data_IF_231366769479
#
_entry.id   IF_231366769479
#
_cell.length_a   1.000
_cell.length_b   1.000
_cell.length_c   1.000
_cell.angle_alpha   90.00
_cell.angle_beta   90.00
_cell.angle_gamma   90.00
#
_symmetry.space_group_name_H-M   'P 1'
#
loop_
_entity.id
_entity.type
_entity.pdbx_description
1 polymer ?
#
# COMPACT_ATOMS: atom_id res chain seq x y z
N UNK A 1 25.19 -6.93 -8.04
CA UNK A 1 24.10 -7.86 -8.68
C UNK A 1 24.30 -9.03 -7.57
N UNK A 2 23.52 -9.50 -6.91
CA UNK A 2 23.46 -11.09 -6.18
C UNK A 2 24.00 -12.20 -6.90
N UNK A 3 24.81 -12.69 -6.75
CA UNK A 3 24.84 -13.98 -7.69
C UNK A 3 23.98 -15.04 -7.59
N UNK A 4 23.96 -15.49 -8.71
CA UNK A 4 22.24 -16.40 -8.98
C UNK A 4 22.50 -18.14 -8.31
N UNK A 5 23.46 -18.08 -7.58
CA UNK A 5 23.86 -19.38 -6.84
C UNK A 5 23.24 -19.38 -5.53
N UNK A 6 23.81 -18.09 -4.99
CA UNK A 6 23.39 -17.86 -3.87
C UNK A 6 21.73 -17.81 -3.41
N UNK A 7 21.00 -17.13 -4.40
CA UNK A 7 19.54 -17.27 -4.52
C UNK A 7 18.94 -18.66 -4.84
N UNK A 8 19.66 -19.56 -5.24
CA UNK A 8 19.24 -21.48 -5.07
C UNK A 8 18.97 -21.51 -3.73
N UNK A 9 19.88 -21.04 -3.09
CA UNK A 9 19.68 -21.59 -1.38
C UNK A 9 18.89 -21.04 -0.91
N UNK A 10 17.95 -20.10 -0.76
CA UNK A 10 17.47 -19.37 -0.55
C UNK A 10 16.31 -20.11 0.09
N UNK A 11 15.72 -20.84 1.28
CA UNK A 11 14.55 -22.22 1.61
C UNK A 11 13.54 -20.40 2.07
N UNK A 12 12.07 -21.39 1.81
CA UNK A 12 11.01 -20.51 2.86
C UNK A 12 11.18 -20.19 4.03
N UNK A 13 11.94 -21.13 4.95
CA UNK A 13 12.85 -20.76 6.49
C UNK A 13 13.11 -19.65 6.49
N UNK A 14 13.84 -18.99 5.52
CA UNK A 14 14.72 -18.29 5.60
C UNK A 14 14.38 -16.99 5.14
N UNK A 15 13.14 -16.93 4.55
CA UNK A 15 11.98 -15.74 4.06
C UNK A 15 11.25 -15.89 5.25
N UNK A 16 11.09 -16.84 6.13
CA UNK A 16 10.32 -16.83 7.29
C UNK A 16 10.55 -16.39 8.52
N UNK A 17 11.85 -16.27 8.83
CA UNK A 17 12.65 -15.73 9.80
C UNK A 17 12.82 -14.28 9.73
N UNK A 18 13.07 -13.96 8.29
CA UNK A 18 12.97 -12.56 8.03
C UNK A 18 12.15 -11.70 7.87
N UNK A 19 10.95 -12.35 7.59
CA UNK A 19 9.48 -11.71 8.22
C UNK A 19 8.75 -11.40 9.54
N UNK A 20 9.89 -12.97 9.98
CA UNK A 20 9.40 -13.05 11.53
C UNK A 20 9.87 -11.75 12.23
N UNK A 21 11.24 -11.22 11.95
CA UNK A 21 11.84 -10.41 12.15
C UNK A 21 11.51 -9.01 12.34
N UNK A 22 10.81 -8.88 10.89
CA UNK A 22 10.25 -7.81 10.62
C UNK A 22 8.92 -7.47 11.45
N UNK A 23 8.27 -8.12 11.58
CA UNK A 23 6.67 -8.12 12.35
C UNK A 23 6.45 -8.24 13.72
N UNK A 24 7.45 -9.53 14.47
CA UNK A 24 7.76 -9.69 15.44
C UNK A 24 9.21 -8.99 16.43
N UNK A 25 10.00 -8.84 15.86
CA UNK A 25 11.42 -8.15 16.39
C UNK A 25 12.46 -9.45 16.30
N UNK A 26 12.07 -10.42 16.12
CA UNK A 26 12.93 -11.66 16.27
C UNK A 26 12.70 -12.74 15.27
N UNK A 27 14.06 -13.41 15.13
CA UNK A 27 13.91 -14.43 14.23
C UNK A 27 12.43 -15.73 14.45
N UNK A 28 12.34 -16.45 15.91
CA UNK A 28 11.72 -17.48 16.64
C UNK A 28 10.77 -16.67 17.86
N UNK A 29 10.06 -16.27 17.00
CA UNK A 29 8.62 -15.77 17.90
C UNK A 29 7.72 -16.88 18.49
N UNK A 30 7.84 -16.86 20.02
CA UNK A 30 7.21 -17.46 21.45
C UNK A 30 5.34 -17.47 20.99
N UNK A 31 5.25 -17.92 21.76
CA UNK A 31 3.70 -18.40 21.57
C UNK A 31 2.94 -16.44 22.55
N UNK A 32 3.79 -15.80 22.96
CA UNK A 32 3.30 -14.53 24.01
C UNK A 32 3.87 -13.34 22.75
N UNK A 33 4.25 -13.59 21.35
CA UNK A 33 5.34 -12.55 21.04
C UNK A 33 3.99 -12.30 19.87
N UNK A 34 4.03 -10.93 19.62
CA UNK A 34 3.02 -10.03 19.10
C UNK A 34 3.67 -9.44 17.96
N UNK A 35 3.05 -9.70 16.51
CA UNK A 35 3.44 -8.47 15.28
C UNK A 35 2.92 -7.61 15.18
N UNK A 36 3.73 -6.98 16.11
CA UNK A 36 3.45 -5.18 16.07
C UNK A 36 4.53 -4.16 15.70
N UNK A 37 5.43 -5.01 14.75
CA UNK A 37 6.54 -4.03 14.14
C UNK A 37 6.21 -3.88 12.69
N UNK A 38 5.77 -4.60 11.93
CA UNK A 38 5.04 -4.53 10.56
C UNK A 38 4.14 -5.20 10.17
N UNK A 39 3.04 -4.56 9.03
CA UNK A 39 1.84 -5.03 8.83
C UNK A 39 2.20 -6.16 8.00
N UNK A 40 1.59 -7.21 7.55
CA UNK A 40 1.01 -7.96 6.44
C UNK A 40 0.81 -7.02 5.03
N UNK A 41 0.72 -5.71 4.77
CA UNK A 41 0.69 -5.12 3.93
C UNK A 41 1.87 -4.94 3.15
N UNK A 42 3.36 -4.98 4.25
CA UNK A 42 4.16 -4.10 3.89
C UNK A 42 5.30 -5.11 3.71
N UNK A 43 4.82 -6.16 4.61
CA UNK A 43 5.19 -7.82 4.48
C UNK A 43 4.81 -8.51 2.57
N UNK A 44 3.66 -8.48 2.42
CA UNK A 44 3.34 -8.57 0.77
C UNK A 44 3.97 -8.13 -0.23
N UNK A 45 4.31 -6.79 -0.08
CA UNK A 45 5.43 -5.76 -0.88
C UNK A 45 6.48 -6.05 -1.24
N UNK A 46 7.28 -6.86 0.34
CA UNK A 46 8.77 -6.70 0.56
C UNK A 46 8.95 -8.41 -0.35
N UNK A 47 7.62 -9.90 0.19
CA UNK A 47 7.90 -10.58 -0.79
C UNK A 47 7.57 -10.62 -2.19
N UNK A 48 6.97 -9.64 -2.79
CA UNK A 48 6.71 -9.05 -4.42
C UNK A 48 8.26 -9.19 -4.78
N UNK A 49 8.95 -8.30 -3.76
CA UNK A 49 9.99 -7.69 -4.42
C UNK A 49 10.78 -8.99 -4.08
N UNK A 50 11.35 -9.64 -3.03
CA UNK A 50 12.69 -10.43 -3.42
C UNK A 50 11.68 -12.01 -4.41
N UNK A 51 10.82 -12.13 -4.37
CA UNK A 51 10.27 -12.90 -5.65
C UNK A 51 10.66 -12.68 -6.86
N UNK A 52 10.53 -10.99 -7.08
CA UNK A 52 10.92 -10.30 -8.87
C UNK A 52 12.42 -11.02 -9.14
N UNK A 53 13.60 -11.15 -8.12
CA UNK A 53 14.72 -11.56 -7.60
C UNK A 53 14.88 -13.03 -7.81
N UNK A 54 14.17 -13.92 -7.66
CA UNK A 54 14.09 -15.49 -7.40
C UNK A 54 14.54 -16.03 -8.73
N UNK A 55 15.15 -16.92 -8.84
CA UNK A 55 15.52 -17.95 -10.08
C UNK A 55 14.87 -18.35 -10.69
N UNK A 56 13.87 -19.09 -9.90
CA UNK A 56 12.65 -19.98 -10.57
C UNK A 56 11.38 -18.99 -9.99
N UNK A 57 10.97 -17.59 -10.35
CA UNK A 57 10.28 -16.82 -9.97
C UNK A 57 8.82 -16.99 -10.56
N UNK A 58 8.97 -17.98 -11.61
CA UNK A 58 6.77 -18.56 -12.14
C UNK A 58 6.98 -19.92 -11.47
N UNK A 59 7.61 -20.98 -10.99
CA UNK A 59 7.89 -21.80 -10.58
C UNK A 59 6.83 -21.98 -9.22
N UNK A 60 5.79 -22.74 -8.62
CA UNK A 60 5.56 -23.06 -7.65
C UNK A 60 6.91 -23.67 -6.68
N UNK A 61 6.68 -23.30 -4.91
CA UNK A 61 7.95 -24.02 -4.60
C UNK A 61 7.29 -25.59 -4.30
N UNK A 62 7.83 -26.43 -4.92
CA UNK A 62 7.65 -27.90 -4.14
C UNK A 62 8.86 -28.46 -2.77
N UNK A 63 7.82 -28.87 -1.91
CA UNK A 63 8.67 -28.90 -0.61
C UNK A 63 9.39 -30.59 -0.41
N UNK A 64 9.20 -30.76 -1.75
CA UNK A 64 9.50 -32.69 -1.58
C UNK A 64 10.91 -32.06 -2.64
N UNK A 65 10.93 -31.55 -3.21
CA UNK A 65 12.18 -31.45 -4.68
C UNK A 65 13.00 -30.67 -3.42
N UNK A 66 12.17 -29.53 -2.72
CA UNK A 66 13.46 -28.21 -2.10
C UNK A 66 13.49 -27.14 -3.57
N UNK A 67 12.36 -27.26 -4.72
CA UNK A 67 12.81 -26.14 -5.66
C UNK A 67 11.48 -25.39 -5.81
N UNK A 68 12.00 -24.24 -6.41
CA UNK A 68 11.02 -23.17 -6.91
C UNK A 68 10.84 -21.54 -6.43
N UNK A 69 9.78 -20.81 -6.97
CA UNK A 69 10.04 -19.86 -5.76
C UNK A 69 9.62 -19.92 -4.20
N UNK A 70 11.10 -19.99 -3.38
CA UNK A 70 10.55 -20.10 -1.88
C UNK A 70 9.53 -19.15 -1.32
N UNK A 71 9.37 -17.71 -2.01
CA UNK A 71 8.26 -16.96 -1.51
C UNK A 71 6.90 -17.52 -2.09
N UNK A 72 6.80 -18.13 -2.68
CA UNK A 72 5.47 -19.08 -3.01
C UNK A 72 4.91 -20.16 -2.48
N UNK A 73 5.87 -20.42 -1.41
CA UNK A 73 5.39 -21.92 -0.52
C UNK A 73 4.34 -21.79 0.23
N UNK A 74 3.99 -22.96 1.13
CA UNK A 74 2.72 -22.85 2.13
C UNK A 74 3.13 -22.02 3.29
N UNK A 75 4.41 -22.24 4.11
CA UNK A 75 4.91 -21.75 5.38
C UNK A 75 5.03 -20.33 5.68
N UNK A 76 5.28 -19.54 4.03
CA UNK A 76 5.37 -17.96 4.07
C UNK A 76 4.24 -17.75 4.01
N UNK A 77 3.25 -18.15 3.20
CA UNK A 77 1.75 -17.96 2.79
C UNK A 77 1.03 -17.90 4.06
N UNK A 78 1.26 -18.80 5.42
CA UNK A 78 0.71 -19.68 6.34
C UNK A 78 1.13 -17.91 7.47
N UNK A 79 2.17 -17.60 7.75
CA UNK A 79 2.60 -16.74 8.53
C UNK A 79 2.03 -15.12 7.85
N UNK A 80 2.20 -14.96 6.81
CA UNK A 80 1.35 -13.99 6.30
C UNK A 80 -0.49 -13.51 6.89
N UNK A 81 -1.06 -15.14 6.86
CA UNK A 81 -2.33 -15.23 6.88
C UNK A 81 -2.03 -14.98 8.56
N UNK A 82 -1.05 -15.75 9.58
CA UNK A 82 -1.30 -15.70 11.04
C UNK A 82 -0.94 -14.67 11.77
N UNK A 83 0.09 -13.47 10.71
CA UNK A 83 -0.20 -12.19 11.15
C UNK A 83 -1.22 -11.41 10.87
N UNK A 84 -1.77 -11.10 9.50
CA UNK A 84 -3.20 -10.79 9.31
C UNK A 84 -4.12 -10.95 10.00
N UNK A 85 -4.28 -12.27 11.00
CA UNK A 85 -5.31 -12.97 12.18
C UNK A 85 -4.98 -11.71 13.27
N UNK A 86 -4.06 -11.65 13.80
CA UNK A 86 -3.37 -10.57 14.89
C UNK A 86 -3.82 -9.57 14.71
N UNK A 87 -3.84 -8.68 13.23
CA UNK A 87 -3.79 -7.31 12.94
C UNK A 87 -5.72 -7.54 12.89
N UNK A 88 -5.97 -8.27 12.51
CA UNK A 88 -7.64 -8.84 12.41
C UNK A 88 -8.47 -8.79 13.98
N UNK A 89 -7.44 -8.73 14.90
CA UNK A 89 -7.89 -8.76 16.40
C UNK A 89 -7.60 -7.48 16.84
N UNK A 90 -6.58 -6.80 16.61
CA UNK A 90 -6.41 -5.93 17.36
C UNK A 90 -4.73 -5.82 17.70
N UNK A 91 -4.39 -6.92 18.30
CA UNK A 91 -3.25 -7.53 18.37
C UNK A 91 -1.86 -7.38 18.06
N UNK A 92 -1.66 -6.92 16.42
CA UNK A 92 -1.03 -6.67 15.73
C UNK A 92 -0.68 -5.18 15.61
N UNK A 93 0.37 -5.33 14.43
CA UNK A 93 0.72 -3.30 14.37
C UNK A 93 -0.68 -2.65 13.85
N UNK A 94 -0.91 -1.97 14.43
CA UNK A 94 -1.99 -0.80 14.38
C UNK A 94 -2.37 -0.09 12.92
N UNK A 95 -3.22 -0.01 12.16
CA UNK A 95 -2.99 0.77 10.70
C UNK A 95 -3.32 2.11 10.96
N UNK A 96 -2.13 2.78 10.10
CA UNK A 96 -2.18 4.15 9.69
C UNK A 96 -3.00 4.45 8.78
N UNK A 97 -4.16 4.01 8.37
CA UNK A 97 -5.25 4.17 7.28
C UNK A 97 -5.92 5.42 7.76
N UNK A 98 -6.23 6.45 7.35
CA UNK A 98 -6.52 7.82 7.29
C UNK A 98 -7.89 7.35 7.12
N UNK A 99 -9.07 8.01 7.68
CA UNK A 99 -10.27 7.75 7.16
C UNK A 99 -10.63 8.94 6.47
N UNK A 100 -11.92 9.06 5.41
CA UNK A 100 -11.84 9.56 4.18
C UNK A 100 -12.22 11.08 5.38
N UNK A 101 -12.11 12.16 4.48
CA UNK A 101 -12.50 13.89 4.66
C UNK A 101 -13.94 13.87 4.68
N UNK A 102 -14.57 14.29 5.75
CA UNK A 102 -15.72 14.42 5.91
C UNK A 102 -15.87 16.01 5.15
N UNK A 103 -17.56 16.40 4.42
CA UNK A 103 -17.50 17.43 3.79
C UNK A 103 -17.27 18.65 4.64
N UNK A 104 -17.37 18.71 5.66
CA UNK A 104 -17.28 20.27 6.69
C UNK A 104 -15.55 20.17 6.71
N UNK A 105 -15.20 18.99 6.53
CA UNK A 105 -13.34 19.52 6.55
C UNK A 105 -12.98 19.96 5.51
N UNK A 106 -13.64 19.36 4.52
CA UNK A 106 -13.30 19.92 3.38
C UNK A 106 -13.19 21.40 2.97
N UNK A 107 -14.36 21.82 3.48
CA UNK A 107 -15.07 23.29 3.55
C UNK A 107 -14.28 23.95 4.37
N UNK A 108 -14.01 23.74 5.82
CA UNK A 108 -12.97 23.98 6.47
C UNK A 108 -11.29 24.74 5.59
N UNK A 109 -11.20 23.42 5.19
CA UNK A 109 -9.59 23.96 4.07
C UNK A 109 -9.93 24.67 3.29
N UNK A 110 -10.88 23.90 2.22
CA UNK A 110 -11.06 25.83 1.22
C UNK A 110 -11.27 26.57 1.43
N UNK A 111 -12.06 27.01 2.76
CA UNK A 111 -12.02 28.14 3.59
C UNK A 111 -11.02 28.97 3.55
N UNK A 112 -9.91 28.17 4.14
CA UNK A 112 -8.91 28.47 5.17
C UNK A 112 -7.57 28.75 4.01
N UNK A 113 -7.75 27.77 2.78
CA UNK A 113 -6.91 28.25 1.82
C UNK A 113 -7.54 29.72 0.61
N UNK A 114 -8.84 29.65 1.11
CA UNK A 114 -9.31 31.42 -0.03
C UNK A 114 -8.49 32.76 1.05
N UNK A 115 -8.57 32.48 2.52
CA UNK A 115 -8.51 33.74 3.45
C UNK A 115 -6.90 33.81 3.63
N UNK A 116 -6.19 32.72 2.93
CA UNK A 116 -4.46 33.21 3.34
C UNK A 116 -4.44 33.31 1.93
N UNK A 117 -3.94 34.82 2.06
CA UNK A 117 -3.13 35.38 0.75
C UNK A 117 -1.90 34.45 0.42
N UNK A 118 -1.20 33.69 1.28
CA UNK A 118 0.07 32.50 0.88
C UNK A 118 -0.60 31.41 -0.17
N UNK A 119 -1.75 31.33 -0.12
CA UNK A 119 -2.14 29.80 -0.39
C UNK A 119 -3.14 30.67 -1.52
N UNK A 120 -3.75 31.85 -1.85
CA UNK A 120 -4.55 31.83 -3.34
C UNK A 120 -3.79 31.59 -4.17
N UNK A 121 -2.32 32.22 -4.49
CA UNK A 121 -1.91 31.68 -5.93
C UNK A 121 -1.36 30.71 -6.12
N UNK A 122 -1.55 29.54 -4.83
CA UNK A 122 -0.80 28.21 -5.24
C UNK A 122 -1.70 27.67 -6.04
N UNK A 123 -2.82 27.85 -6.21
CA UNK A 123 -4.05 26.71 -7.00
C UNK A 123 -4.33 25.60 -5.76
N UNK A 124 -4.12 25.60 -4.39
CA UNK A 124 -4.48 24.28 -3.85
C UNK A 124 -6.22 24.60 -3.57
N UNK A 125 -6.89 25.11 -3.66
CA UNK A 125 -8.04 25.47 -4.06
C UNK A 125 -8.66 24.45 -4.89
N UNK A 126 -8.35 24.78 -5.99
CA UNK A 126 -8.42 24.00 -7.08
C UNK A 126 -8.23 22.42 -7.03
N UNK A 127 -7.26 22.39 -6.59
CA UNK A 127 -7.05 20.81 -6.14
C UNK A 127 -7.47 20.38 -5.45
N UNK A 128 -7.90 20.68 -4.19
CA UNK A 128 -8.78 20.04 -2.89
C UNK A 128 -10.38 19.73 -3.54
N UNK A 129 -10.96 20.99 -4.24
CA UNK A 129 -11.75 20.55 -4.70
C UNK A 129 -12.25 19.65 -5.91
N UNK A 130 -11.11 19.54 -6.76
CA UNK A 130 -11.63 18.73 -8.04
C UNK A 130 -10.75 17.21 -6.91
N UNK A 131 -9.74 17.09 -6.55
CA UNK A 131 -9.97 15.89 -6.02
C UNK A 131 -11.14 15.02 -4.82
N UNK A 132 -11.66 16.23 -4.15
CA UNK A 132 -12.89 15.93 -3.77
C UNK A 132 -14.12 15.48 -4.46
N UNK A 133 -14.79 16.26 -5.63
CA UNK A 133 -15.65 16.29 -6.47
C UNK A 133 -15.74 15.07 -7.20
N UNK A 134 -14.27 15.10 -8.02
CA UNK A 134 -13.78 13.79 -9.04
C UNK A 134 -13.72 12.45 -7.98
N UNK A 135 -13.40 12.44 -6.45
CA UNK A 135 -13.16 11.45 -6.19
C UNK A 135 -11.30 10.86 -6.58
N UNK A 136 -10.79 12.02 -7.07
CA UNK A 136 -9.59 11.48 -8.20
C UNK A 136 -8.07 11.40 -7.06
N UNK A 137 -7.02 10.49 -7.61
CA UNK A 137 -5.81 11.03 -6.98
C UNK A 137 -5.60 12.33 -7.32
N UNK A 138 -4.97 13.02 -6.10
CA UNK A 138 -4.29 14.08 -5.86
C UNK A 138 -2.98 14.30 -6.70
N UNK A 139 -2.35 13.14 -7.73
CA UNK A 139 -1.54 13.28 -9.00
C UNK A 139 -2.69 13.53 -10.33
N UNK A 140 -3.64 12.79 -10.27
CA UNK A 140 -4.27 12.77 -11.19
C UNK A 140 -5.55 14.36 -11.09
N UNK A 141 -5.73 15.10 -10.41
CA UNK A 141 -5.90 16.20 -10.45
C UNK A 141 -5.13 17.45 -10.87
N UNK A 142 -3.98 16.79 -10.63
CA UNK A 142 -2.68 18.21 -11.10
C UNK A 142 -2.47 18.07 -12.34
N UNK A 143 -2.68 16.81 -13.07
CA UNK A 143 -2.24 16.42 -14.54
C UNK A 143 -3.60 16.74 -15.17
N UNK A 144 -4.88 17.43 -15.00
CA UNK A 144 -6.06 18.18 -15.53
C UNK A 144 -5.20 19.27 -16.36
N UNK A 145 -5.51 19.04 -17.79
CA UNK A 145 -5.83 20.20 -18.57
C UNK A 145 -7.21 20.69 -18.99
N UNK A 146 -6.98 22.29 -19.35
CA UNK A 146 -7.96 22.47 -20.08
C UNK A 146 -8.22 21.85 -21.44
N UNK A 147 -7.67 21.17 -22.19
CA UNK A 147 -8.07 19.97 -23.06
C UNK A 147 -8.67 18.98 -22.49
N UNK A 148 -8.39 18.49 -21.62
CA UNK A 148 -9.66 17.49 -20.70
C UNK A 148 -10.98 17.80 -20.22
N UNK A 149 -11.25 18.96 -20.40
CA UNK A 149 -12.46 19.29 -19.85
C UNK A 149 -13.55 20.18 -21.62
N UNK A 150 -14.52 19.46 -21.06
CA UNK A 150 -15.20 19.34 -22.40
C UNK A 150 -16.99 19.62 -22.00
N UNK A 151 -17.21 21.06 -22.27
CA UNK A 151 -18.92 20.81 -21.88
C UNK A 151 -19.64 20.13 -22.96
N UNK A 152 -20.88 19.91 -22.01
CA UNK A 152 -21.84 18.91 -22.28
C UNK A 152 -22.71 19.79 -23.34
N UNK A 153 -22.52 19.02 -24.18
CA UNK A 153 -23.25 19.80 -25.83
C UNK A 153 -24.84 19.55 -25.87
N UNK A 154 -24.98 18.36 -24.84
CA UNK A 154 -26.60 18.21 -25.19
C UNK A 154 -27.77 19.16 -23.88
N UNK A 155 -26.36 19.26 -22.94
CA UNK A 155 -26.97 20.41 -22.08
C UNK A 155 -26.24 21.75 -21.87
N UNK A 156 -26.68 22.83 -22.67
CA UNK A 156 -25.41 23.77 -22.53
C UNK A 156 -26.03 24.89 -21.62
N UNK A 157 -27.03 25.09 -21.27
CA UNK A 157 -27.81 26.15 -20.27
C UNK A 157 -27.58 25.88 -18.77
N UNK A 158 -27.26 24.22 -18.10
CA UNK A 158 -27.53 23.59 -16.98
C UNK A 158 -26.29 24.35 -16.21
N UNK A 159 -25.05 25.18 -16.85
CA UNK A 159 -24.20 25.17 -16.24
C UNK A 159 -24.31 26.44 -14.62
N UNK A 160 -24.85 26.98 -14.23
CA UNK A 160 -24.92 27.53 -13.28
C UNK A 160 -26.76 27.92 -13.10
N UNK A 161 -27.38 27.27 -12.15
CA UNK A 161 -28.41 27.49 -11.92
C UNK A 161 -28.66 27.28 -9.93
#
# INVERSE_FOLDING_TARGET
MIPYYELIDILPSDICDYFNKLAYGTEDPGPEDFPTHRRKAGLEFMKKSISKFMPRKRLEWDPVGMKGNPTRSGEVNDLLKAIKRFETRGEGKAAFSKRPLEFDEIMSILTTNIENTAFQDSGLHGLWAWTFQLICRVDDATNITYSNLKYNEDHPDEVFS
#
